data_IF_985947836680
#
_entry.id   IF_985947836680
#
_cell.length_a   1.000
_cell.length_b   1.000
_cell.length_c   1.000
_cell.angle_alpha   90.00
_cell.angle_beta   90.00
_cell.angle_gamma   90.00
#
_symmetry.space_group_name_H-M   'P 1'
#
loop_
_entity.id
_entity.type
_entity.pdbx_description
1 polymer ?
#
# COMPACT_ATOMS: atom_id res chain seq x y z
N UNK A 1 2.46 -2.64 1.24
CA UNK A 1 2.66 -1.89 0.81
C UNK A 1 1.91 -1.89 -0.97
N UNK A 2 1.27 -0.71 -1.58
CA UNK A 2 1.23 -0.93 -3.00
C UNK A 2 2.00 -0.03 -4.22
N UNK A 3 2.21 -0.77 -4.99
CA UNK A 3 2.91 0.39 -6.26
C UNK A 3 2.17 -0.04 -7.16
N UNK A 4 1.41 1.48 -8.00
CA UNK A 4 0.65 1.74 -8.52
C UNK A 4 1.33 1.84 -10.05
N UNK A 5 0.58 1.41 -11.21
CA UNK A 5 0.73 1.70 -12.43
C UNK A 5 0.04 3.15 -12.51
N UNK A 6 0.46 4.07 -12.82
CA UNK A 6 0.41 5.81 -13.08
C UNK A 6 -0.12 6.10 -14.87
N UNK A 7 -0.08 4.69 -15.38
CA UNK A 7 -0.53 5.12 -16.81
C UNK A 7 -2.18 4.55 -16.75
N UNK A 8 -2.36 3.68 -15.89
CA UNK A 8 -3.78 3.23 -15.78
C UNK A 8 -4.39 3.92 -14.75
N UNK A 9 -3.90 4.47 -13.71
CA UNK A 9 -4.32 5.48 -12.47
C UNK A 9 -4.82 6.78 -13.20
N UNK A 10 -3.84 7.31 -14.36
CA UNK A 10 -4.34 8.30 -15.05
C UNK A 10 -5.43 8.11 -15.79
N UNK A 11 -4.99 7.76 -16.70
CA UNK A 11 -6.22 7.35 -17.40
C UNK A 11 -8.01 7.14 -16.48
N UNK A 12 -7.78 6.59 -15.80
CA UNK A 12 -8.64 6.32 -14.10
C UNK A 12 -9.46 7.93 -13.67
N UNK A 13 -7.90 8.45 -13.06
CA UNK A 13 -8.72 9.84 -12.65
C UNK A 13 -8.72 10.93 -14.30
N UNK A 14 -8.74 10.72 -15.03
CA UNK A 14 -8.89 11.65 -16.39
C UNK A 14 -10.11 11.37 -16.51
N UNK A 15 -10.89 10.54 -17.07
CA UNK A 15 -12.10 10.13 -16.70
C UNK A 15 -13.46 10.27 -15.92
N UNK A 16 -12.85 11.17 -14.40
CA UNK A 16 -13.35 11.98 -13.67
C UNK A 16 -12.99 12.92 -13.16
N UNK A 17 -12.31 13.65 -14.43
CA UNK A 17 -11.83 15.03 -13.83
C UNK A 17 -11.32 15.41 -12.62
N UNK A 18 -10.46 14.06 -12.11
CA UNK A 18 -9.52 14.56 -11.27
C UNK A 18 -7.98 14.84 -11.61
N UNK A 19 -7.93 16.02 -11.82
CA UNK A 19 -6.45 16.50 -11.87
C UNK A 19 -5.14 16.23 -10.70
N UNK A 20 -3.97 16.07 -11.28
CA UNK A 20 -3.16 15.65 -10.88
C UNK A 20 -1.50 16.22 -11.00
N UNK A 21 -0.58 16.57 -10.41
CA UNK A 21 0.65 16.96 -10.76
C UNK A 21 1.26 16.19 -11.27
N UNK A 22 1.35 14.72 -10.80
CA UNK A 22 2.36 14.04 -11.12
C UNK A 22 1.97 12.67 -10.53
N UNK A 23 3.21 11.52 -10.49
CA UNK A 23 2.96 10.11 -9.57
C UNK A 23 2.49 10.88 -8.21
N UNK A 24 3.48 11.24 -7.37
CA UNK A 24 3.60 11.09 -6.21
C UNK A 24 2.00 11.85 -5.48
N UNK A 25 1.37 12.92 -6.13
CA UNK A 25 -0.02 13.74 -6.11
C UNK A 25 -1.38 12.67 -6.17
N UNK A 26 -0.77 11.85 -7.40
CA UNK A 26 -1.67 11.05 -8.15
C UNK A 26 -2.07 10.04 -6.87
N UNK A 27 -0.55 9.39 -6.27
CA UNK A 27 -0.87 8.52 -5.25
C UNK A 27 -1.45 8.72 -4.00
N UNK A 28 -0.94 10.23 -3.61
CA UNK A 28 -2.02 10.51 -2.06
C UNK A 28 -3.51 10.63 -2.54
N UNK A 29 -4.07 10.72 -3.69
CA UNK A 29 -5.38 11.15 -3.32
C UNK A 29 -6.22 10.48 -2.93
N UNK A 30 -7.32 10.96 -1.95
CA UNK A 30 -8.28 10.29 -1.26
C UNK A 30 -8.86 9.36 -2.04
N UNK A 31 -9.25 9.94 -3.40
CA UNK A 31 -10.06 8.80 -4.37
C UNK A 31 -9.23 7.91 -5.19
N UNK A 32 -7.74 7.84 -4.81
CA UNK A 32 -6.84 6.81 -5.08
C UNK A 32 -7.05 5.83 -3.59
N UNK A 33 -6.66 6.20 -2.98
CA UNK A 33 -7.14 5.13 -1.88
C UNK A 33 -8.13 4.81 -1.39
N UNK A 34 -9.76 5.21 -1.86
CA UNK A 34 -10.82 5.00 -2.01
C UNK A 34 -11.04 3.61 -2.89
N UNK A 35 -10.87 3.79 -4.10
CA UNK A 35 -10.27 3.18 -5.28
C UNK A 35 -9.69 1.51 -4.97
N UNK A 36 -8.51 1.59 -4.31
CA UNK A 36 -7.92 0.95 -3.86
C UNK A 36 -8.06 0.07 -2.32
N UNK A 37 -8.90 0.87 -1.98
CA UNK A 37 -9.59 0.35 -1.07
C UNK A 37 -10.87 -0.62 -1.20
N UNK A 38 -11.46 -0.38 -2.63
CA UNK A 38 -12.47 -1.19 -2.85
C UNK A 38 -12.32 -2.48 -3.59
N UNK A 39 -10.75 -2.23 -3.85
CA UNK A 39 -10.02 -3.31 -4.86
C UNK A 39 -9.71 -4.28 -3.64
N UNK A 40 -9.24 -3.77 -2.56
CA UNK A 40 -8.65 -4.70 -1.31
C UNK A 40 -9.89 -5.30 -0.92
N UNK A 41 -11.11 -4.55 -0.61
CA UNK A 41 -12.28 -5.34 -0.25
C UNK A 41 -12.79 -6.60 -1.03
N UNK A 42 -12.80 -6.53 -2.74
CA UNK A 42 -13.02 -7.63 -3.49
C UNK A 42 -12.37 -8.70 -3.03
N UNK A 43 -10.71 -8.09 -3.02
CA UNK A 43 -9.77 -9.55 -2.76
C UNK A 43 -10.25 -9.97 -1.26
N UNK A 44 -10.26 -9.19 -0.65
CA UNK A 44 -10.63 -9.80 0.89
C UNK A 44 -11.84 -10.58 1.06
N UNK A 45 -12.80 -10.13 0.70
CA UNK A 45 -14.13 -11.33 0.45
C UNK A 45 -13.80 -12.24 -0.56
N UNK A 46 -13.19 -12.61 -1.14
CA UNK A 46 -12.49 -13.91 -1.77
C UNK A 46 -12.28 -14.51 -1.17
N UNK A 47 -11.07 -14.04 -0.41
CA UNK A 47 -10.09 -14.74 0.99
C UNK A 47 -10.88 -15.38 1.80
N UNK A 48 -12.31 -14.27 2.20
CA UNK A 48 -12.72 -14.95 3.00
C UNK A 48 -13.63 -15.98 2.69
N UNK A 49 -13.62 -16.62 1.65
CA UNK A 49 -14.86 -17.50 1.37
C UNK A 49 -13.98 -19.09 1.80
N UNK A 50 -12.95 -19.15 2.03
CA UNK A 50 -11.77 -20.18 2.18
C UNK A 50 -11.01 -20.02 3.66
N UNK A 51 -11.90 -20.65 4.42
CA UNK A 51 -11.17 -21.20 6.05
C UNK A 51 -9.88 -20.81 6.26
N UNK A 52 -9.08 -21.51 4.93
CA UNK A 52 -7.26 -21.46 5.04
C UNK A 52 -6.72 -20.77 4.70
N UNK A 53 -7.51 -19.85 3.88
CA UNK A 53 -6.98 -18.46 3.68
C UNK A 53 -7.59 -17.05 4.19
N UNK A 54 -8.74 -17.22 5.11
CA UNK A 54 -9.62 -16.42 5.28
C UNK A 54 -8.33 -15.30 6.76
N UNK A 55 -7.42 -15.96 7.00
CA UNK A 55 -6.90 -14.89 7.79
C UNK A 55 -5.28 -14.32 6.78
N UNK A 56 -5.28 -14.45 5.42
CA UNK A 56 -4.22 -13.79 4.49
C UNK A 56 -5.11 -12.23 4.05
N UNK A 57 -5.66 -12.26 4.57
CA UNK A 57 -6.73 -10.90 4.11
C UNK A 57 -5.72 -9.79 4.68
N UNK A 58 -6.08 -8.45 3.42
CA UNK A 58 -4.98 -7.58 3.65
C UNK A 58 -5.86 -6.40 5.10
N UNK A 59 -5.15 -6.53 5.87
CA UNK A 59 -6.02 -5.48 7.03
C UNK A 59 -5.45 -3.73 6.81
N UNK A 60 -4.46 -3.73 6.19
CA UNK A 60 -3.63 -2.20 6.63
C UNK A 60 -2.47 -1.92 4.72
N UNK A 61 -2.89 -0.79 4.28
CA UNK A 61 -2.06 -0.48 3.12
C UNK A 61 -1.56 0.89 3.19
N UNK A 62 -0.73 1.18 2.35
CA UNK A 62 -0.33 1.82 1.51
C UNK A 62 0.48 2.39 0.12
N UNK A 63 0.02 3.45 -0.14
CA UNK A 63 0.42 3.68 -1.82
C UNK A 63 1.60 4.23 -1.75
N UNK A 64 2.37 3.47 -2.26
CA UNK A 64 3.77 4.12 -2.45
C UNK A 64 3.78 5.95 -3.18
N UNK A 65 4.94 6.95 -2.64
CA UNK A 65 4.90 7.66 -3.11
C UNK A 65 6.05 7.75 -4.76
N UNK A 66 6.77 7.28 -5.03
CA UNK A 66 7.13 6.60 -6.13
C UNK A 66 6.88 5.11 -6.47
N UNK A 67 7.47 5.03 -8.15
CA UNK A 67 7.26 3.25 -8.24
C UNK A 67 8.39 2.47 -7.90
N UNK A 68 8.24 1.34 -7.84
CA UNK A 68 9.67 0.41 -7.38
C UNK A 68 10.55 -0.03 -9.14
N UNK A 69 11.95 0.69 -8.53
CA UNK A 69 12.90 0.63 -9.99
C UNK A 69 14.02 -0.49 -9.54
N UNK A 70 14.54 -1.23 -11.12
CA UNK A 70 15.22 -2.09 -10.89
C UNK A 70 16.92 -1.58 -10.84
N UNK A 71 16.72 -0.02 -11.44
CA UNK A 71 18.00 1.22 -11.06
C UNK A 71 18.10 1.34 -9.38
N UNK A 72 17.18 1.02 -8.95
CA UNK A 72 17.41 1.16 -7.68
C UNK A 72 17.38 0.44 -6.51
N UNK A 73 17.61 -0.72 -7.58
CA UNK A 73 17.61 -1.96 -6.77
C UNK A 73 16.80 -2.73 -6.01
N UNK A 74 15.34 -2.29 -6.69
CA UNK A 74 14.28 -2.38 -5.05
C UNK A 74 13.47 -3.70 -6.06
N UNK A 75 13.81 -3.81 -7.70
CA UNK A 75 13.23 -4.34 -8.68
C UNK A 75 14.47 -5.65 -9.32
N UNK A 76 14.26 -6.55 -9.76
CA UNK A 76 15.69 -7.52 -10.59
C UNK A 76 14.82 -6.37 -12.32
N UNK A 77 15.85 -6.67 -13.20
CA UNK A 77 15.36 -6.18 -14.52
C UNK A 77 14.53 -7.07 -15.20
N UNK A 78 13.71 -7.94 -14.35
CA UNK A 78 12.68 -8.58 -14.85
C UNK A 78 11.33 -8.58 -14.30
N UNK A 79 11.71 -7.74 -13.30
CA UNK A 79 10.55 -6.21 -12.74
C UNK A 79 10.00 -7.67 -11.47
N UNK A 80 10.71 -8.69 -10.37
CA UNK A 80 10.95 -9.46 -9.21
C UNK A 80 11.31 -8.35 -8.27
N UNK A 81 10.35 -8.44 -7.18
CA UNK A 81 10.67 -7.40 -5.83
C UNK A 81 11.79 -8.35 -5.03
N UNK A 82 12.59 -7.42 -4.92
CA UNK A 82 13.76 -7.94 -3.96
C UNK A 82 13.45 -7.59 -2.46
N UNK A 83 13.10 -8.58 -1.72
CA UNK A 83 12.26 -8.36 -0.49
C UNK A 83 13.41 -7.69 0.77
N UNK A 84 14.64 -8.13 0.58
CA UNK A 84 15.44 -7.91 1.67
C UNK A 84 15.96 -6.16 1.51
N UNK A 85 15.99 -5.82 -0.08
CA UNK A 85 16.28 -4.30 -0.28
C UNK A 85 15.12 -3.50 0.13
N UNK A 86 13.76 -3.99 -0.16
CA UNK A 86 12.70 -3.28 0.35
C UNK A 86 12.41 -3.19 1.62
N UNK A 87 12.96 -4.27 2.31
CA UNK A 87 12.69 -4.64 4.09
C UNK A 87 13.79 -3.52 4.20
N UNK A 88 14.72 -3.51 4.04
CA UNK A 88 15.78 -2.06 4.39
C UNK A 88 15.67 -0.90 4.32
N UNK A 89 14.90 -0.59 2.78
CA UNK A 89 15.01 0.63 2.69
C UNK A 89 13.72 1.70 3.31
N UNK A 90 12.39 0.65 2.92
CA UNK A 90 10.96 1.00 3.49
C UNK A 90 11.09 0.72 4.85
N UNK A 91 11.75 0.46 5.54
CA UNK A 91 11.47 -0.31 7.32
C UNK A 91 10.26 0.51 7.94
N UNK A 92 11.05 2.07 7.81
CA UNK A 92 9.92 2.69 8.57
C UNK A 92 7.88 2.50 7.95
N UNK A 93 7.71 2.43 6.73
CA UNK A 93 6.38 2.26 6.24
C UNK A 93 5.91 0.68 6.83
N UNK A 94 7.05 -0.22 6.18
CA UNK A 94 6.63 -1.95 6.84
C UNK A 94 6.42 -1.51 8.39
N UNK A 95 7.07 -0.83 9.24
CA UNK A 95 6.98 -0.62 10.56
C UNK A 95 5.69 -0.03 10.63
N UNK A 96 4.93 0.94 10.04
CA UNK A 96 3.80 2.16 10.07
C UNK A 96 2.66 0.85 10.03
N UNK A 97 3.27 0.20 8.55
CA UNK A 97 2.05 -1.05 8.41
C UNK A 97 1.56 -2.18 9.76
N UNK A 98 2.54 -2.40 10.75
CA UNK A 98 2.27 -3.22 11.49
C UNK A 98 1.80 -2.51 13.05
N UNK A 99 1.91 -1.14 12.89
CA UNK A 99 1.52 -0.11 14.39
C UNK A 99 0.11 0.25 14.32
N UNK A 100 0.05 1.19 15.42
CA UNK A 100 -1.73 1.79 15.21
C UNK A 100 -1.50 2.93 14.52
N UNK A 101 -0.12 3.85 13.65
CA UNK A 101 -0.30 4.59 13.55
C UNK A 101 -1.12 4.91 12.20
N UNK A 102 -1.85 6.13 11.56
CA UNK A 102 -2.39 6.64 10.31
C UNK A 102 -1.37 6.95 9.16
N UNK A 103 -0.11 7.22 9.98
CA UNK A 103 0.89 8.35 8.77
C UNK A 103 2.31 7.91 9.42
N UNK A 104 2.90 8.07 8.01
CA UNK A 104 4.44 7.56 8.13
C UNK A 104 5.31 8.63 7.41
N UNK A 105 6.51 9.30 7.84
CA UNK A 105 7.41 9.92 6.85
C UNK A 105 8.37 9.14 6.41
N UNK A 106 8.59 9.22 5.41
CA UNK A 106 9.81 8.63 4.74
C UNK A 106 10.89 9.26 3.89
N UNK A 107 11.88 9.39 4.34
CA UNK A 107 12.91 10.11 3.62
C UNK A 107 13.79 9.27 2.54
N UNK A 108 13.14 9.72 1.48
CA UNK A 108 13.92 8.32 -0.27
C UNK A 108 15.05 8.94 -0.86
N UNK A 109 15.89 8.91 -0.78
CA UNK A 109 16.54 9.45 -1.61
C UNK A 109 16.95 9.23 -3.05
N UNK A 110 16.56 10.08 -3.67
CA UNK A 110 15.83 9.68 -5.12
C UNK A 110 17.34 10.33 -6.03
N UNK A 111 18.08 10.03 -7.16
CA UNK A 111 18.88 10.10 -7.89
C UNK A 111 18.03 10.49 -9.20
N UNK A 112 18.64 12.18 -9.35
CA UNK A 112 17.21 13.17 -10.76
C UNK A 112 18.24 12.56 -11.74
N UNK A 113 17.50 12.38 -12.86
CA UNK A 113 18.19 12.17 -14.35
C UNK A 113 19.47 12.75 -14.98
N UNK A 114 19.33 13.78 -14.01
CA UNK A 114 20.60 15.20 -14.16
C UNK A 114 21.76 14.74 -13.71
N UNK A 115 21.57 13.62 -12.67
CA UNK A 115 22.77 12.99 -11.95
C UNK A 115 22.83 13.61 -10.43
N UNK A 116 21.83 14.62 -10.40
CA UNK A 116 21.88 15.05 -8.49
C UNK A 116 21.26 14.00 -7.85
N UNK A 117 22.04 14.23 -6.78
CA UNK A 117 21.27 12.97 -5.90
C UNK A 117 20.29 14.32 -4.86
N UNK A 118 19.04 13.78 -4.26
CA UNK A 118 18.28 14.61 -3.32
C UNK A 118 17.13 13.80 -2.45
N UNK A 119 16.76 14.23 -1.40
CA UNK A 119 16.02 13.54 -0.44
C UNK A 119 14.88 14.20 -0.88
N UNK A 120 13.49 13.12 -1.32
CA UNK A 120 12.16 13.59 -1.39
C UNK A 120 11.92 12.84 0.01
N UNK A 121 10.99 14.15 0.95
CA UNK A 121 10.29 13.73 2.28
C UNK A 121 8.63 13.58 1.52
N UNK A 122 8.41 12.24 2.14
CA UNK A 122 6.66 12.02 1.59
C UNK A 122 6.22 11.78 3.06
N UNK A 123 5.14 12.10 3.37
CA UNK A 123 4.01 11.82 4.70
C UNK A 123 2.91 11.05 3.77
N UNK A 124 3.33 10.01 4.23
CA UNK A 124 2.25 8.77 3.91
C UNK A 124 1.06 7.90 4.76
N UNK A 125 -0.04 8.36 4.18
CA UNK A 125 -1.51 8.22 4.79
C UNK A 125 -1.65 6.08 4.78
N UNK A 126 -1.29 5.53 6.23
CA UNK A 126 -2.05 4.29 6.31
C UNK A 126 -3.33 4.22 5.75
N UNK A 127 -3.68 3.55 5.03
CA UNK A 127 -5.27 2.57 4.63
C UNK A 127 -5.25 1.76 5.65
N UNK A 128 -6.51 1.54 6.22
CA UNK A 128 -7.09 0.56 6.71
C UNK A 128 -8.07 -0.26 5.51
N UNK A 129 -7.94 -1.37 5.33
CA UNK A 129 -9.17 -2.26 4.60
C UNK A 129 -10.18 -2.90 5.50
N UNK A 130 -11.11 -3.18 4.87
CA UNK A 130 -12.21 -4.12 5.74
C UNK A 130 -11.91 -5.76 5.48
N UNK A 131 -11.36 -5.71 6.80
CA UNK A 131 -11.77 -7.73 6.99
C UNK A 131 -12.49 -8.72 7.57
N UNK A 132 -13.14 -9.45 6.59
CA UNK A 132 -14.13 -10.19 6.99
C UNK A 132 -13.57 -11.52 7.66
N UNK A 133 -14.19 -11.28 9.26
CA UNK A 133 -13.84 -12.83 10.12
C UNK A 133 -15.26 -13.22 10.43
N UNK A 134 -15.86 -14.15 10.26
CA UNK A 134 -17.09 -15.05 10.85
C UNK A 134 -16.38 -14.37 12.12
N UNK A 135 -17.57 -14.29 13.05
CA UNK A 135 -17.33 -13.63 14.61
C UNK A 135 -16.97 -14.47 15.46
N UNK A 136 -15.70 -14.05 16.33
CA UNK A 136 -15.69 -15.22 17.25
C UNK A 136 -16.56 -15.00 18.62
N UNK A 137 -17.63 -14.75 18.40
CA UNK A 137 -18.76 -14.33 18.98
C UNK A 137 -19.25 -15.62 20.06
N UNK A 138 -18.82 -17.21 19.42
CA UNK A 138 -18.73 -18.24 20.03
C UNK A 138 -17.63 -18.35 21.58
N UNK A 139 -17.14 -17.60 21.66
CA UNK A 139 -16.03 -17.84 22.64
C UNK A 139 -16.27 -17.20 23.98
N UNK A 140 -17.33 -16.07 24.25
CA UNK A 140 -17.44 -15.51 25.34
C UNK A 140 -18.70 -16.39 26.26
N UNK A 141 -19.09 -17.28 25.97
CA UNK A 141 -20.49 -17.95 26.46
C UNK A 141 -20.03 -19.31 27.20
N UNK A 142 -18.85 -19.43 26.95
CA UNK A 142 -18.33 -20.70 27.93
C UNK A 142 -17.55 -20.15 29.38
N UNK A 143 -17.77 -19.42 30.08
CA UNK A 143 -17.27 -19.34 31.77
C UNK A 143 -18.50 -18.73 32.59
N UNK A 144 -19.25 -19.35 32.71
CA UNK A 144 -20.07 -19.47 33.49
C UNK A 144 -21.24 -20.58 33.64
N UNK A 145 -20.57 -21.39 34.35
CA UNK A 145 -21.04 -22.82 35.41
C UNK A 145 -20.07 -22.98 36.31
#
# INVERSE_FOLDING_TARGET
>A
MINIDVAALGDWAERRNLGYSGYADLAAKSEVYALIAECIGKVNADLALDPKLATSQISRFVILHKELDADDGELSRTRKVRRNIIAEKYAVIVEALYSDVDHCEIEAAMKFEDGRSGVVRADLKIGVAKTIFPDQAAATSRKAA
#
